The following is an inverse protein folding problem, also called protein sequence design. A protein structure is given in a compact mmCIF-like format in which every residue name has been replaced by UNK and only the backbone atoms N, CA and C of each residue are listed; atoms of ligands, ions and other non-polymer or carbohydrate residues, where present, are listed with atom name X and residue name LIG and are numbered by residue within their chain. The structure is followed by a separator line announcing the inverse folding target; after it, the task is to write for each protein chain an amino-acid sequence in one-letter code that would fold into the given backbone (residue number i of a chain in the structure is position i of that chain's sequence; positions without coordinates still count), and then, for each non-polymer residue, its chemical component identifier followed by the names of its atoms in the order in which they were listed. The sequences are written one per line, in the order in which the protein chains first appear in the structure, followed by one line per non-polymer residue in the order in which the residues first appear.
data_IF_335008648299
#
_entry.id   IF_335008648299
#
_cell.length_a   1.000
_cell.length_b   1.000
_cell.length_c   1.000
_cell.angle_alpha   90.00
_cell.angle_beta   90.00
_cell.angle_gamma   90.00
#
_symmetry.space_group_name_H-M   'P 1'
#
loop_
_entity.id
_entity.type
_entity.pdbx_description
1 polymer ?
#
# COMPACT_ATOMS: atom_id res chain seq x y z
N UNK A 1 -44.13 -32.50 -12.65
CA UNK A 1 -42.94 -32.60 -12.83
C UNK A 1 -42.59 -31.08 -13.29
N UNK A 2 -41.97 -30.32 -13.00
CA UNK A 2 -41.05 -28.88 -13.41
C UNK A 2 -41.60 -27.67 -11.94
N UNK A 3 -41.10 -27.83 -11.34
CA UNK A 3 -40.97 -26.86 -9.89
C UNK A 3 -39.45 -27.06 -8.97
N UNK A 4 -38.42 -27.13 -9.85
CA UNK A 4 -37.12 -26.90 -9.10
C UNK A 4 -36.10 -26.34 -9.77
N UNK A 5 -36.38 -24.66 -10.97
CA UNK A 5 -35.69 -23.93 -11.06
C UNK A 5 -35.60 -22.68 -10.82
N UNK A 6 -35.77 -22.14 -9.88
CA UNK A 6 -36.17 -20.79 -9.53
C UNK A 6 -36.10 -20.18 -8.28
N UNK A 7 -34.82 -20.65 -7.99
CA UNK A 7 -34.71 -20.38 -6.50
C UNK A 7 -32.94 -20.16 -6.18
N UNK A 8 -32.37 -19.51 -7.56
CA UNK A 8 -31.05 -19.47 -7.21
C UNK A 8 -30.48 -18.43 -7.76
N UNK A 9 -31.51 -17.42 -8.76
CA UNK A 9 -30.63 -15.90 -9.08
C UNK A 9 -31.41 -14.90 -8.23
N UNK A 10 -31.41 -15.38 -7.10
CA UNK A 10 -32.37 -13.52 -6.25
C UNK A 10 -31.35 -13.60 -5.18
N UNK A 11 -30.19 -14.20 -5.14
CA UNK A 11 -29.48 -13.81 -4.22
C UNK A 11 -28.14 -13.05 -3.94
N UNK A 12 -27.67 -12.10 -5.44
CA UNK A 12 -26.57 -11.21 -5.43
C UNK A 12 -27.25 -10.10 -6.10
N UNK A 13 -28.66 -9.07 -5.55
CA UNK A 13 -28.80 -7.74 -5.91
C UNK A 13 -28.65 -7.16 -3.98
N UNK A 14 -28.49 -7.94 -3.21
CA UNK A 14 -28.26 -7.47 -1.94
C UNK A 14 -26.77 -6.89 -1.39
N UNK A 15 -25.75 -7.28 -2.13
CA UNK A 15 -24.67 -6.23 -1.44
C UNK A 15 -24.49 -5.53 -1.48
N UNK A 16 -24.83 -4.76 -2.71
CA UNK A 16 -24.64 -2.91 -2.94
C UNK A 16 -25.02 -2.09 -2.62
N UNK A 17 -26.54 -2.61 -1.28
CA UNK A 17 -27.64 -1.52 -0.54
C UNK A 17 -26.52 -1.59 1.06
N UNK A 18 -26.17 -2.42 1.54
CA UNK A 18 -25.65 -2.80 2.49
C UNK A 18 -24.31 -2.04 2.57
N UNK A 19 -23.67 -1.82 1.66
CA UNK A 19 -21.88 -1.03 1.53
C UNK A 19 -22.34 0.21 1.81
N UNK A 20 -23.43 0.99 1.01
CA UNK A 20 -24.02 2.33 1.08
C UNK A 20 -23.94 2.85 2.46
N UNK A 21 -24.89 1.99 3.64
CA UNK A 21 -25.51 2.46 5.05
C UNK A 21 -24.14 1.96 6.30
N UNK A 22 -23.09 0.98 5.78
CA UNK A 22 -22.20 0.34 6.84
C UNK A 22 -21.54 1.81 7.16
N UNK A 23 -21.40 1.81 8.29
CA UNK A 23 -20.49 2.67 9.23
C UNK A 23 -18.82 2.19 9.12
N UNK A 24 -17.48 2.89 9.42
CA UNK A 24 -16.45 2.52 8.78
C UNK A 24 -16.24 1.30 9.42
N UNK A 25 -16.59 0.27 10.51
CA UNK A 25 -15.95 -0.75 11.02
C UNK A 25 -16.49 -1.83 10.88
N UNK A 26 -18.08 -1.32 10.09
CA UNK A 26 -18.77 -2.68 9.29
C UNK A 26 -18.30 -2.67 7.98
N UNK A 27 -17.87 -1.31 7.25
CA UNK A 27 -16.84 -1.66 5.66
C UNK A 27 -15.28 -2.43 6.17
N UNK A 28 -15.09 -2.22 7.48
CA UNK A 28 -13.99 -2.94 7.58
C UNK A 28 -14.23 -4.72 7.59
N UNK A 29 -15.28 -4.90 8.48
CA UNK A 29 -15.44 -6.09 8.37
C UNK A 29 -15.80 -7.07 6.93
N UNK A 30 -16.86 -6.64 6.04
CA UNK A 30 -16.85 -6.86 4.79
C UNK A 30 -16.12 -6.73 3.52
N UNK A 31 -15.16 -5.57 3.47
CA UNK A 31 -14.32 -5.88 2.89
C UNK A 31 -12.95 -6.95 3.56
N UNK A 32 -12.74 -7.70 4.28
CA UNK A 32 -11.94 -8.79 4.49
C UNK A 32 -12.31 -9.79 3.62
N UNK A 33 -13.49 -9.94 3.24
CA UNK A 33 -13.50 -11.42 2.23
C UNK A 33 -13.35 -11.09 0.84
N UNK A 34 -12.57 -9.64 0.70
CA UNK A 34 -13.13 -9.99 -0.84
C UNK A 34 -11.80 -9.17 -1.52
N UNK A 35 -11.11 -8.91 -0.85
CA UNK A 35 -9.64 -7.51 -0.55
C UNK A 35 -8.71 -7.98 -1.30
N UNK A 36 -8.25 -9.30 -1.13
CA UNK A 36 -6.79 -9.75 -1.65
C UNK A 36 -6.35 -9.28 -3.45
N UNK A 37 -7.26 -8.91 -4.18
CA UNK A 37 -7.15 -8.45 -5.58
C UNK A 37 -6.17 -6.55 -5.64
N UNK A 38 -6.94 -6.01 -5.28
CA UNK A 38 -6.86 -4.40 -5.00
C UNK A 38 -5.86 -4.03 -4.57
N UNK A 39 -4.96 -4.12 -3.87
CA UNK A 39 -3.76 -3.91 -3.65
C UNK A 39 -2.38 -4.08 -4.45
N UNK A 40 -2.94 -5.78 -5.31
CA UNK A 40 -1.88 -5.96 -6.12
C UNK A 40 -1.92 -4.96 -7.70
N UNK A 41 -3.48 -4.36 -7.68
CA UNK A 41 -3.91 -3.15 -8.81
C UNK A 41 -3.28 -2.35 -8.70
N UNK A 42 -3.27 -1.66 -7.42
CA UNK A 42 -2.59 0.00 -6.74
C UNK A 42 -1.11 -0.29 -7.44
N UNK A 43 -0.11 -0.99 -6.98
CA UNK A 43 1.22 -1.56 -7.05
C UNK A 43 1.32 -2.29 -8.92
N UNK A 44 0.41 -2.55 -9.51
CA UNK A 44 0.67 -2.93 -11.02
C UNK A 44 -0.46 -2.64 -11.86
N UNK A 45 -0.76 -1.85 -12.35
CA UNK A 45 -1.82 -1.86 -13.50
C UNK A 45 -1.80 -3.19 -14.30
N UNK A 46 -1.26 -3.82 -13.80
CA UNK A 46 -1.06 -5.42 -14.89
C UNK A 46 -0.70 -6.42 -14.75
N UNK A 47 -1.46 -6.76 -13.83
CA UNK A 47 -1.64 -8.19 -13.29
C UNK A 47 -2.23 -9.07 -14.07
N UNK A 48 -1.61 -9.31 -15.12
CA UNK A 48 -1.48 -10.05 -16.23
C UNK A 48 -0.09 -10.71 -16.50
N UNK A 49 -0.29 -12.03 -16.00
CA UNK A 49 1.15 -13.57 -16.32
C UNK A 49 2.16 -12.33 -16.22
N UNK A 50 2.61 -12.58 -15.13
CA UNK A 50 4.56 -12.88 -14.94
C UNK A 50 4.73 -11.92 -13.81
N UNK A 51 4.77 -12.89 -12.12
CA UNK A 51 5.69 -12.71 -11.50
C UNK A 51 5.86 -11.83 -10.01
N UNK A 52 4.71 -11.11 -10.41
CA UNK A 52 4.57 -10.71 -9.18
C UNK A 52 3.06 -11.16 -7.73
N UNK A 53 3.05 -12.49 -8.00
CA UNK A 53 1.86 -13.25 -6.97
C UNK A 53 2.58 -13.08 -5.64
N UNK A 54 3.88 -12.86 -5.08
CA UNK A 54 4.19 -12.14 -3.99
C UNK A 54 3.78 -11.28 -2.92
N UNK A 55 3.41 -10.04 -4.02
CA UNK A 55 3.04 -8.89 -3.49
C UNK A 55 1.54 -9.21 -2.79
N UNK A 56 1.01 -9.81 -3.74
CA UNK A 56 -0.64 -9.97 -3.72
C UNK A 56 -0.78 -10.85 -2.59
N UNK A 57 0.17 -12.15 -2.29
CA UNK A 57 0.01 -13.05 -1.14
C UNK A 57 0.48 -11.96 0.32
N UNK A 58 1.22 -11.37 0.18
CA UNK A 58 1.78 -10.77 1.38
C UNK A 58 0.63 -9.91 2.33
N UNK A 59 -0.32 -8.88 0.90
CA UNK A 59 -1.30 -8.24 1.64
C UNK A 59 -2.76 -8.93 1.42
N UNK A 60 -2.66 -10.22 0.97
CA UNK A 60 -3.88 -11.02 0.61
C UNK A 60 -4.64 -11.72 1.55
N UNK A 61 -4.48 -11.54 2.97
CA UNK A 61 -4.47 -12.38 3.93
C UNK A 61 -5.58 -11.65 4.76
N UNK A 62 -6.49 -11.68 4.20
CA UNK A 62 -7.38 -10.92 5.24
C UNK A 62 -8.21 -11.31 5.87
N UNK A 63 -7.82 -10.84 7.17
CA UNK A 63 -8.68 -11.50 8.47
C UNK A 63 -10.21 -10.88 8.61
N UNK A 64 -11.10 -11.85 8.05
CA UNK A 64 -12.41 -11.68 8.21
C UNK A 64 -13.18 -10.87 10.48
N UNK A 65 -14.44 -10.42 9.87
CA UNK A 65 -15.12 -10.65 10.88
C UNK A 65 -14.06 -9.56 11.97
N UNK A 66 -14.90 -9.62 13.18
CA UNK A 66 -14.65 -8.67 14.48
C UNK A 66 -12.88 -8.48 14.38
N UNK A 67 -12.07 -9.22 14.33
CA UNK A 67 -10.62 -9.17 14.16
C UNK A 67 -10.45 -8.41 12.62
N UNK A 68 -11.02 -7.97 11.71
CA UNK A 68 -11.02 -6.87 10.63
C UNK A 68 -11.35 -6.09 10.87
N UNK A 69 -12.22 -5.80 11.67
CA UNK A 69 -12.95 -4.45 12.30
C UNK A 69 -11.51 -3.66 13.31
N UNK A 70 -11.11 -4.39 14.40
CA UNK A 70 -10.02 -4.35 15.09
C UNK A 70 -8.50 -4.18 13.97
N UNK A 71 -8.54 -4.43 13.25
CA UNK A 71 -7.29 -4.16 12.54
C UNK A 71 -7.77 -2.92 11.63
N UNK A 72 -8.54 -2.97 10.82
CA UNK A 72 -9.50 -1.63 9.92
C UNK A 72 -9.11 -0.49 10.98
N UNK A 73 -9.39 -0.49 12.14
CA UNK A 73 -9.45 1.05 13.15
C UNK A 73 -8.33 1.31 13.61
N UNK A 74 -7.38 0.39 13.61
CA UNK A 74 -6.08 0.63 13.76
C UNK A 74 -5.27 0.92 12.58
N UNK A 75 -5.27 0.62 11.48
CA UNK A 75 -4.86 1.06 10.35
C UNK A 75 -5.22 2.51 10.01
N UNK A 76 -6.52 2.94 10.31
CA UNK A 76 -7.31 4.18 9.69
C UNK A 76 -6.60 5.55 10.74
N UNK A 77 -6.46 5.11 11.95
CA UNK A 77 -5.51 5.57 13.00
C UNK A 77 -4.15 5.99 12.70
N UNK A 78 -3.52 5.12 11.98
CA UNK A 78 -2.10 5.39 10.96
C UNK A 78 -2.25 6.01 10.27
N UNK A 79 -2.88 5.13 8.94
CA UNK A 79 -3.51 6.30 7.81
C UNK A 79 -3.47 8.12 8.50
N UNK A 80 -4.15 8.17 9.45
CA UNK A 80 -4.59 9.52 9.81
C UNK A 80 -3.33 10.27 10.56
N UNK A 81 -2.43 9.86 11.09
CA UNK A 81 -1.38 9.98 11.70
C UNK A 81 -0.11 10.10 11.01
N UNK A 82 -0.49 9.72 9.32
CA UNK A 82 0.53 9.97 8.14
C UNK A 82 -0.10 11.24 7.44
N UNK A 83 -1.12 11.32 7.35
CA UNK A 83 -1.84 12.58 6.82
C UNK A 83 -1.32 13.87 7.47
N UNK A 84 -1.76 13.78 8.87
CA UNK A 84 -1.33 14.81 9.88
C UNK A 84 0.11 15.29 10.04
N UNK A 85 0.72 14.18 9.94
CA UNK A 85 2.71 14.83 9.94
C UNK A 85 3.80 14.62 8.92
N UNK A 86 2.69 14.05 7.34
CA UNK A 86 3.12 14.26 5.93
C UNK A 86 2.09 14.88 5.10
N UNK A 87 1.71 16.27 5.61
CA UNK A 87 1.00 17.32 4.69
C UNK A 87 1.58 17.03 3.30
N UNK A 88 0.38 16.64 2.03
CA UNK A 88 1.41 16.71 0.49
C UNK A 88 1.30 14.99 0.16
N UNK A 89 2.11 14.57 0.72
CA UNK A 89 1.67 12.77 0.45
C UNK A 89 0.62 12.41 0.31
N UNK A 90 0.07 11.85 -1.19
CA UNK A 90 -0.75 10.63 -1.19
C UNK A 90 -1.26 9.24 -0.11
N UNK A 91 -2.08 9.63 0.75
CA UNK A 91 -2.39 8.56 1.88
C UNK A 91 -3.44 7.73 1.41
N UNK A 92 -3.56 6.70 0.90
CA UNK A 92 -4.52 5.58 0.86
C UNK A 92 -5.05 4.72 1.59
N UNK A 93 -6.03 4.39 2.02
CA UNK A 93 -6.58 3.23 2.53
C UNK A 93 -6.81 2.12 1.18
N UNK A 94 -6.54 1.17 1.61
CA UNK A 94 -6.51 -0.19 0.95
C UNK A 94 -6.93 -1.53 1.10
N UNK A 95 -7.89 -1.83 1.19
CA UNK A 95 -8.13 -3.22 2.09
C UNK A 95 -8.09 -2.87 3.74
N UNK A 96 -6.86 -3.68 4.26
CA UNK A 96 -6.16 -3.95 4.87
C UNK A 96 -4.96 -2.92 5.34
N UNK A 97 -4.36 -2.37 4.24
CA UNK A 97 -2.90 -1.47 3.77
C UNK A 97 -3.41 -0.18 3.89
N UNK A 98 -2.03 0.57 4.04
CA UNK A 98 -1.97 2.03 3.65
C UNK A 98 -1.28 2.47 2.45
N UNK A 99 -1.55 2.55 1.35
CA UNK A 99 -0.20 3.32 0.67
C UNK A 99 -0.18 4.86 0.57
N UNK A 100 1.06 4.70 1.13
CA UNK A 100 1.54 6.11 0.78
C UNK A 100 2.54 7.06 -0.52
N UNK A 101 1.89 7.65 -1.01
CA UNK A 101 2.60 7.78 -2.27
C UNK A 101 3.33 8.68 -2.62
N UNK A 102 5.06 9.08 -2.64
CA UNK A 102 5.92 10.42 -2.43
C UNK A 102 6.23 10.45 -3.96
N UNK A 103 5.51 11.50 -4.30
CA UNK A 103 5.99 11.62 -6.27
C UNK A 103 6.81 13.09 -5.83
N UNK A 104 7.26 13.93 -7.15
CA UNK A 104 8.20 14.75 -7.50
C UNK A 104 7.20 16.29 -6.31
N UNK A 105 6.07 16.46 -6.63
CA UNK A 105 5.01 17.39 -5.83
C UNK A 105 5.12 16.87 -4.12
N UNK A 106 4.84 15.89 -3.80
CA UNK A 106 4.81 15.40 -2.99
C UNK A 106 6.31 15.44 -1.68
N UNK A 107 7.52 15.50 -2.35
CA UNK A 107 8.50 15.97 -1.50
C UNK A 107 9.37 14.80 -1.20
N UNK A 108 9.39 13.64 -1.23
CA UNK A 108 10.30 12.45 -1.74
C UNK A 108 11.26 12.94 -2.64
N UNK A 109 11.72 13.81 -2.80
CA UNK A 109 12.59 13.72 -4.14
C UNK A 109 13.72 13.45 -3.99
N UNK A 110 14.80 13.14 -5.28
CA UNK A 110 15.82 12.80 -5.10
C UNK A 110 16.25 13.24 -6.36
N UNK A 111 18.20 13.94 -5.75
CA UNK A 111 18.69 14.83 -7.06
C UNK A 111 18.87 13.87 -8.27
N UNK A 112 18.60 15.11 -9.33
CA UNK A 112 18.41 14.90 -10.92
C UNK A 112 19.30 13.40 -11.23
N UNK A 113 18.79 12.32 -11.50
CA UNK A 113 19.54 11.18 -12.03
C UNK A 113 20.13 9.90 -10.69
N UNK A 114 20.41 10.67 -9.19
CA UNK A 114 20.44 10.19 -8.45
C UNK A 114 19.41 9.40 -7.72
N UNK A 115 20.16 8.60 -6.49
CA UNK A 115 19.39 8.02 -5.61
C UNK A 115 19.45 8.53 -4.14
N UNK A 116 20.20 9.55 -3.99
CA UNK A 116 20.56 10.44 -3.21
C UNK A 116 19.36 11.31 -2.26
N UNK A 117 18.51 11.20 -1.24
CA UNK A 117 17.53 11.44 -1.19
C UNK A 117 18.08 13.53 -0.49
N UNK A 118 17.08 14.24 -0.68
CA UNK A 118 17.31 15.74 -0.62
C UNK A 118 16.95 15.82 1.07
N UNK A 119 17.40 16.90 1.22
CA UNK A 119 17.26 17.73 2.43
C UNK A 119 15.50 17.47 2.73
N UNK A 120 15.11 17.77 1.89
CA UNK A 120 13.38 17.59 2.20
C UNK A 120 12.73 16.36 2.20
N UNK A 121 13.27 14.93 1.68
CA UNK A 121 13.13 13.98 1.38
C UNK A 121 13.58 13.30 3.28
N UNK A 122 14.43 13.60 3.33
CA UNK A 122 15.38 12.85 4.67
C UNK A 122 14.17 13.95 5.89
N UNK A 123 13.80 14.77 5.92
CA UNK A 123 12.80 15.21 6.93
C UNK A 123 11.42 14.79 6.88
N UNK A 124 10.89 14.47 5.86
CA UNK A 124 9.28 13.48 5.55
C UNK A 124 9.46 12.13 6.00
N UNK A 125 10.60 12.12 5.62
CA UNK A 125 11.07 10.22 6.06
C UNK A 125 11.42 10.05 7.17
N UNK A 126 11.91 10.89 8.10
CA UNK A 126 11.96 11.44 9.93
C UNK A 126 10.67 11.08 10.45
N UNK A 127 9.52 11.95 9.67
CA UNK A 127 8.40 12.35 10.43
C UNK A 127 7.56 10.63 9.67
N UNK A 128 8.06 10.11 9.10
CA UNK A 128 7.46 8.98 8.63
C UNK A 128 8.16 7.91 9.49
N UNK A 129 9.01 7.61 10.02
CA UNK A 129 10.11 7.09 10.69
C UNK A 129 9.47 7.33 12.15
N UNK A 130 9.05 8.35 12.94
CA UNK A 130 8.24 8.39 13.53
C UNK A 130 6.97 7.69 14.00
N UNK A 131 6.18 7.97 12.52
CA UNK A 131 4.74 7.07 12.48
C UNK A 131 4.99 5.48 12.96
N UNK A 132 6.11 5.26 11.89
CA UNK A 132 6.49 4.05 11.63
C UNK A 132 6.94 3.33 13.38
N UNK A 133 7.31 4.11 14.27
CA UNK A 133 7.91 3.63 15.40
C UNK A 133 6.33 3.25 16.10
N UNK A 134 5.70 4.04 16.36
CA UNK A 134 4.36 4.33 16.71
C UNK A 134 3.44 3.38 16.57
N UNK A 135 4.31 2.80 15.37
CA UNK A 135 3.14 1.23 15.05
C UNK A 135 3.99 0.32 14.64
N UNK A 136 4.23 -0.02 15.33
CA UNK A 136 5.58 -1.24 15.49
C UNK A 136 5.03 -2.73 14.76
N UNK A 137 3.81 -2.79 15.17
CA UNK A 137 2.94 -3.91 14.64
C UNK A 137 2.67 -4.02 13.19
N UNK A 138 3.35 -3.56 12.05
CA UNK A 138 2.76 -3.64 10.63
C UNK A 138 4.04 -3.83 10.10
N UNK A 139 4.73 -4.38 8.95
CA UNK A 139 5.17 -4.58 7.76
C UNK A 139 5.24 -3.43 6.77
N UNK A 140 6.31 -3.13 5.95
CA UNK A 140 6.50 -2.34 5.03
C UNK A 140 6.85 -2.67 4.16
N UNK A 141 6.20 -2.47 2.79
CA UNK A 141 6.79 -2.55 1.49
C UNK A 141 7.29 -1.28 0.97
N UNK A 142 8.28 -1.06 0.59
CA UNK A 142 9.17 0.28 -0.30
C UNK A 142 9.33 -0.05 -1.73
N UNK A 143 8.29 0.08 -2.52
CA UNK A 143 8.48 0.16 -3.84
C UNK A 143 9.25 1.37 -4.95
N UNK A 144 9.77 1.44 -5.42
CA UNK A 144 10.23 2.52 -6.56
C UNK A 144 9.91 2.46 -7.60
N UNK A 145 9.52 3.34 -8.50
CA UNK A 145 9.05 3.31 -9.84
C UNK A 145 9.67 4.35 -10.93
N UNK A 146 10.44 4.44 -11.97
CA UNK A 146 10.19 5.50 -12.78
C UNK A 146 9.51 5.98 -13.71
N UNK A 147 9.89 7.11 -14.57
CA UNK A 147 8.62 7.30 -15.69
C UNK A 147 9.37 6.25 -17.18
N UNK A 148 8.89 6.57 -18.03
CA UNK A 148 9.21 5.71 -19.56
C UNK A 148 10.53 6.35 -20.45
N UNK A 149 10.81 7.35 -19.71
CA UNK A 149 12.30 8.07 -20.65
C UNK A 149 13.41 7.09 -20.05
N UNK A 150 14.19 6.84 -21.06
CA UNK A 150 15.50 6.31 -20.92
C UNK A 150 15.70 4.56 -21.01
N UNK A 151 16.59 3.88 -21.10
CA UNK A 151 16.69 2.43 -20.99
C UNK A 151 16.13 1.36 -19.92
N UNK A 152 15.11 0.54 -20.24
CA UNK A 152 14.67 -0.11 -19.49
C UNK A 152 15.43 -0.81 -18.22
N UNK A 153 16.61 -1.34 -18.61
CA UNK A 153 17.45 -2.08 -17.58
C UNK A 153 18.21 -1.07 -16.65
N UNK A 154 18.62 0.59 -17.35
CA UNK A 154 18.78 1.41 -16.36
C UNK A 154 17.69 2.14 -15.57
N UNK A 155 16.46 2.02 -15.96
CA UNK A 155 15.48 2.26 -15.21
C UNK A 155 14.70 1.78 -14.26
N UNK A 156 15.32 0.26 -14.23
CA UNK A 156 15.27 -0.97 -13.56
C UNK A 156 16.38 -0.62 -11.87
N UNK A 157 17.72 -0.17 -12.38
CA UNK A 157 18.55 -0.13 -11.58
C UNK A 157 18.42 1.32 -10.74
N UNK A 158 17.84 2.17 -11.19
CA UNK A 158 17.63 3.28 -10.53
C UNK A 158 16.48 3.09 -9.72
N UNK A 159 15.21 2.48 -10.01
CA UNK A 159 14.06 2.60 -9.17
C UNK A 159 14.56 1.64 -7.98
N UNK A 160 15.49 0.44 -8.25
CA UNK A 160 16.26 -0.28 -6.82
C UNK A 160 17.06 0.44 -6.20
N UNK A 161 17.91 1.53 -6.77
CA UNK A 161 18.93 1.96 -6.21
C UNK A 161 18.04 3.41 -4.72
N UNK A 162 16.76 3.71 -5.33
CA UNK A 162 15.88 4.45 -5.02
C UNK A 162 15.17 4.07 -3.84
N UNK A 163 14.49 2.93 -4.24
CA UNK A 163 13.92 2.05 -3.47
C UNK A 163 14.88 1.82 -1.67
N UNK A 164 15.83 1.01 -2.60
CA UNK A 164 16.69 0.88 -1.25
C UNK A 164 17.56 2.06 -0.42
N UNK A 165 17.67 3.38 -0.91
CA UNK A 165 18.23 4.61 0.05
C UNK A 165 17.10 4.90 0.78
N UNK A 166 15.73 4.99 0.33
CA UNK A 166 14.81 4.49 1.32
C UNK A 166 14.58 3.62 2.28
N UNK A 167 14.38 2.86 2.03
CA UNK A 167 14.70 1.54 3.29
C UNK A 167 15.90 1.57 4.08
N UNK A 168 17.04 2.08 3.91
CA UNK A 168 17.98 1.89 4.32
C UNK A 168 18.32 3.69 5.16
N UNK A 169 17.67 4.27 4.69
CA UNK A 169 17.24 5.65 5.72
C UNK A 169 16.55 5.08 6.82
N UNK A 170 15.30 4.02 6.33
CA UNK A 170 14.11 3.86 7.87
C UNK A 170 15.49 3.23 8.78
N UNK A 171 15.95 2.10 8.48
CA UNK A 171 16.38 1.03 9.19
C UNK A 171 18.00 1.72 10.17
N UNK A 172 18.19 2.61 9.49
CA UNK A 172 19.38 3.68 9.85
C UNK A 172 18.88 4.38 11.01
N UNK A 173 17.24 5.12 11.00
CA UNK A 173 16.48 6.01 11.77
C UNK A 173 15.95 5.13 13.00
N UNK A 174 16.79 3.68 12.90
CA UNK A 174 16.38 2.77 13.96
C UNK A 174 15.18 1.46 14.00
N UNK A 175 14.45 1.82 12.87
CA UNK A 175 13.38 0.39 13.09
C UNK A 175 13.77 -0.51 12.52
N UNK A 176 13.77 -2.16 12.35
CA UNK A 176 14.11 -3.53 12.34
C UNK A 176 14.29 -3.47 11.01
N UNK A 177 15.47 -4.02 10.24
CA UNK A 177 15.06 -4.43 9.07
C UNK A 177 14.22 -5.33 8.90
N UNK A 178 13.74 -6.38 9.66
CA UNK A 178 12.89 -7.61 9.66
C UNK A 178 11.76 -7.31 8.76
N UNK A 179 11.00 -5.55 9.36
CA UNK A 179 9.84 -5.00 8.84
C UNK A 179 9.54 -4.50 7.32
N UNK A 180 10.77 -5.17 6.61
CA UNK A 180 10.67 -3.80 5.47
C UNK A 180 10.93 -5.02 4.37
N UNK A 181 10.16 -5.13 3.11
CA UNK A 181 10.41 -5.31 1.72
C UNK A 181 10.44 -4.38 0.88
N UNK A 182 12.15 -4.30 0.40
CA UNK A 182 12.23 -3.57 -0.64
C UNK A 182 12.03 -3.92 -2.37
N UNK A 183 11.26 -3.46 -3.33
CA UNK A 183 10.62 -3.88 -4.53
C UNK A 183 11.29 -2.77 -5.48
N UNK A 184 10.77 -3.13 -6.84
CA UNK A 184 11.11 -2.10 -7.96
C UNK A 184 11.19 -2.44 -9.00
N UNK A 185 10.57 -1.78 -9.72
CA UNK A 185 9.57 -1.91 -11.03
C UNK A 185 9.96 -1.38 -12.24
N UNK A 186 11.25 -0.21 -11.93
CA UNK A 186 11.31 0.74 -12.88
C UNK A 186 10.48 0.96 -13.61
N UNK A 187 10.08 1.69 -15.16
CA UNK A 187 9.02 2.13 -16.06
C UNK A 187 8.05 0.74 -15.97
N UNK A 188 7.91 -0.52 -15.96
CA UNK A 188 7.15 -1.65 -16.20
C UNK A 188 5.80 -1.43 -15.27
N UNK A 189 5.46 -0.36 -14.37
CA UNK A 189 4.14 -0.09 -13.71
C UNK A 189 3.64 1.03 -13.80
N UNK A 190 3.41 1.61 -14.23
CA UNK A 190 3.39 3.20 -14.67
C UNK A 190 2.02 3.33 -13.85
N UNK A 191 1.50 4.63 -12.99
CA UNK A 191 0.30 4.66 -12.61
C UNK A 191 -0.04 6.20 -13.03
N UNK A 192 0.32 6.88 -13.80
CA UNK A 192 -0.17 7.99 -15.15
C UNK A 192 0.33 7.62 -16.28
N UNK A 193 -0.73 8.56 -17.10
CA UNK A 193 0.61 8.82 -18.37
C UNK A 193 1.48 8.89 -18.63
N UNK A 194 2.13 8.24 -19.46
CA UNK A 194 3.76 8.83 -19.69
C UNK A 194 3.79 9.34 -20.96
N UNK A 195 2.90 9.72 -21.55
CA UNK A 195 2.51 10.83 -22.67
C UNK A 195 2.64 12.15 -22.46
N UNK A 196 2.27 12.61 -21.13
CA UNK A 196 2.99 13.83 -20.63
C UNK A 196 3.64 13.73 -19.93
N UNK A 197 4.29 15.52 -19.77
CA UNK A 197 5.55 15.51 -18.42
C UNK A 197 4.86 15.08 -16.98
N UNK A 198 3.37 15.50 -16.96
CA UNK A 198 2.75 15.40 -15.55
C UNK A 198 2.98 14.43 -15.19
N UNK A 199 2.19 13.33 -15.96
CA UNK A 199 1.76 12.07 -15.74
C UNK A 199 3.49 10.98 -15.54
N UNK A 200 4.49 11.61 -16.19
CA UNK A 200 5.94 11.37 -15.60
C UNK A 200 6.52 11.53 -14.52
N UNK A 201 6.38 12.83 -14.33
CA UNK A 201 6.90 13.51 -12.63
C UNK A 201 6.03 12.63 -12.01
N UNK A 202 4.91 12.29 -11.54
CA UNK A 202 3.89 11.36 -10.68
C UNK A 202 4.10 9.95 -11.21
N UNK A 203 4.91 9.31 -12.01
CA UNK A 203 5.43 7.45 -12.27
C UNK A 203 6.87 7.98 -11.50
N UNK A 204 8.07 8.52 -11.37
CA UNK A 204 8.88 8.85 -10.49
C UNK A 204 8.37 9.19 -9.43
N UNK A 205 8.31 8.28 -8.59
CA UNK A 205 7.67 7.79 -6.83
C UNK A 205 8.30 6.94 -6.43
N UNK A 206 7.84 6.88 -5.22
CA UNK A 206 8.43 5.65 -4.39
C UNK A 206 7.13 5.59 -3.60
N UNK A 207 6.72 4.44 -3.61
CA UNK A 207 5.31 3.87 -2.99
C UNK A 207 5.71 3.08 -1.51
N UNK A 208 5.10 4.00 -0.47
CA UNK A 208 5.39 2.95 1.13
C UNK A 208 4.03 2.48 1.17
N UNK A 209 3.85 1.43 0.96
CA UNK A 209 2.62 0.12 1.55
C UNK A 209 2.66 -0.82 2.81
N UNK A 210 2.23 -0.20 3.63
CA UNK A 210 1.76 -0.56 5.03
C UNK A 210 1.14 -1.74 5.50
N UNK A 211 1.36 -3.11 5.72
CA UNK A 211 0.23 -3.93 6.35
C UNK A 211 0.70 -4.32 7.56
N UNK A 212 -0.62 -4.68 8.30
CA UNK A 212 -0.29 -5.36 9.76
C UNK A 212 0.34 -6.84 9.55
N UNK A 213 1.00 -6.94 10.38
CA UNK A 213 2.18 -8.46 10.41
C UNK A 213 1.19 -8.86 11.27
N UNK A 214 1.79 -10.44 11.58
CA UNK A 214 1.28 -11.47 12.04
C UNK A 214 1.06 -11.22 13.54
N UNK A 215 1.79 -10.67 14.25
CA UNK A 215 1.49 -9.92 15.50
C UNK A 215 0.05 -9.19 15.44
N UNK A 216 -0.49 -8.49 14.64
CA UNK A 216 -1.53 -7.23 15.25
C UNK A 216 -2.49 -8.45 14.66
N UNK A 217 -2.25 -9.14 13.86
CA UNK A 217 -3.54 -10.65 13.73
C UNK A 217 -3.68 -11.06 14.50
N UNK A 218 -2.54 -11.62 15.11
CA UNK A 218 -3.06 -12.29 16.58
C UNK A 218 -3.74 -11.81 17.71
N UNK A 219 -3.27 -10.79 17.90
CA UNK A 219 -4.04 -9.52 18.86
C UNK A 219 -5.26 -9.19 18.54
N UNK A 220 -5.65 -8.76 16.81
CA UNK A 220 -7.32 -8.46 17.02
C UNK A 220 -7.80 -10.01 16.91
N UNK A 221 -7.73 -11.11 16.51
CA UNK A 221 -7.89 -12.27 16.70
C UNK A 221 -8.53 -12.80 18.15
N UNK A 222 -8.05 -12.71 18.89
CA UNK A 222 -8.03 -12.69 20.58
C UNK A 222 -8.69 -11.40 20.89
N UNK A 223 -8.70 -10.30 20.37
CA UNK A 223 -9.46 -9.00 20.80
C UNK A 223 -11.11 -9.26 20.25
N UNK A 224 -11.36 -10.51 19.18
CA UNK A 224 -11.99 -10.56 18.79
C UNK A 224 -12.99 -11.60 19.47
N UNK A 225 -12.43 -12.92 20.20
CA UNK A 225 -13.22 -13.87 20.83
C UNK A 225 -13.27 -13.64 22.01
N UNK A 226 -12.96 -12.66 22.72
CA UNK A 226 -13.92 -12.08 24.06
C UNK A 226 -14.83 -11.46 23.89
#
# INVERSE_FOLDING_TARGET
KNITLFLVAASLLVSCEAYNNSNKTQRGAVIGAAGGAILGAILGNNVGSGGNSELGAVIGTAVGGAAGAVIGNQMDRQAKKIKEEIPGAEVKRVDDGIVVTFDEKSGVTFEFNKADLTSEAKTLLTKMAGVLKEYPDTNVIVAGHTDSKGKPAYNMGLSERRAKAVTNFFTASGLKASRFTTKWFGATQPAYDNSTEEGRAKNRRVNIVIVPNEKMKEQAQKQAGQ
#
